data_IF_573991903893
#
_entry.id   IF_573991903893
#
_cell.length_a   1.000
_cell.length_b   1.000
_cell.length_c   1.000
_cell.angle_alpha   90.00
_cell.angle_beta   90.00
_cell.angle_gamma   90.00
#
_symmetry.space_group_name_H-M   'P 1'
#
loop_
_entity.id
_entity.type
_entity.pdbx_description
1 polymer ?
#
# COMPACT_ATOMS: atom_id res chain seq x y z
N UNK A 1 8.33 9.18 14.48
CA UNK A 1 7.72 10.02 13.65
C UNK A 1 6.53 9.50 13.02
N UNK A 2 5.29 9.92 13.52
CA UNK A 2 4.40 9.04 12.95
C UNK A 2 3.48 9.90 11.28
N UNK A 3 3.88 9.05 9.92
CA UNK A 3 3.89 9.39 8.98
C UNK A 3 2.02 8.84 8.74
N UNK A 4 1.67 10.49 8.42
CA UNK A 4 -0.03 10.42 8.14
C UNK A 4 -0.03 10.08 6.86
N UNK A 5 -1.32 9.93 5.90
CA UNK A 5 -1.42 9.90 4.89
C UNK A 5 -1.02 10.69 3.79
N UNK A 6 -1.52 12.22 4.20
CA UNK A 6 -1.54 13.11 4.25
C UNK A 6 -0.06 13.56 4.06
N UNK A 7 1.18 13.59 4.94
CA UNK A 7 2.36 14.11 4.76
C UNK A 7 3.48 12.74 4.18
N UNK A 8 2.58 11.83 3.60
CA UNK A 8 3.77 10.64 3.03
C UNK A 8 3.04 11.25 1.49
N UNK A 9 1.92 11.01 1.31
CA UNK A 9 1.45 11.78 -0.10
C UNK A 9 2.29 12.88 -0.31
N UNK A 10 2.46 14.20 0.01
CA UNK A 10 3.17 15.47 -0.10
C UNK A 10 4.35 15.60 -0.66
N UNK A 11 4.89 14.04 0.57
CA UNK A 11 6.68 13.70 0.51
C UNK A 11 6.67 12.84 -0.71
N UNK A 12 6.41 12.01 -0.70
CA UNK A 12 6.13 11.38 -2.23
C UNK A 12 5.47 12.22 -3.75
N UNK A 13 4.67 13.19 -3.66
CA UNK A 13 4.85 14.09 -4.35
C UNK A 13 6.12 15.20 -4.63
N UNK A 14 6.37 15.31 -3.69
CA UNK A 14 8.07 16.43 -3.18
C UNK A 14 8.74 15.70 -3.80
N UNK A 15 9.03 14.74 -4.10
CA UNK A 15 10.18 13.89 -4.52
C UNK A 15 10.15 13.20 -5.47
N UNK A 16 9.20 13.05 -6.10
CA UNK A 16 8.46 12.49 -7.64
C UNK A 16 7.79 13.24 -8.42
N UNK A 17 7.76 14.36 -7.94
CA UNK A 17 7.05 14.77 -9.23
C UNK A 17 6.55 14.82 -10.92
N UNK A 18 8.12 14.55 -10.84
CA UNK A 18 8.15 13.98 -12.69
C UNK A 18 8.30 12.60 -12.83
N UNK A 19 8.13 11.86 -12.05
CA UNK A 19 8.23 10.69 -11.71
C UNK A 19 7.02 9.69 -11.23
N UNK A 20 7.00 8.44 -12.62
CA UNK A 20 5.86 7.60 -11.73
C UNK A 20 6.45 6.39 -10.75
N UNK A 21 6.07 6.25 -9.60
CA UNK A 21 5.87 5.63 -8.57
C UNK A 21 5.43 4.07 -8.91
N UNK A 22 6.10 3.76 -9.10
CA UNK A 22 5.85 1.88 -9.74
C UNK A 22 6.14 1.12 -8.14
N UNK A 23 5.24 0.44 -7.30
CA UNK A 23 5.54 -0.36 -6.54
C UNK A 23 5.97 -2.22 -7.05
N UNK A 24 6.58 -2.96 -6.93
CA UNK A 24 6.15 -4.16 -7.39
C UNK A 24 7.37 -5.09 -6.00
N UNK A 25 6.07 -5.91 -5.50
CA UNK A 25 6.45 -6.87 -4.62
C UNK A 25 6.41 -8.50 -5.53
N UNK A 26 6.97 -9.20 -4.68
CA UNK A 26 6.69 -10.46 -4.49
C UNK A 26 5.12 -11.11 -4.72
N UNK A 27 4.43 -10.54 -3.84
CA UNK A 27 3.23 -10.77 -3.13
C UNK A 27 2.55 -9.37 -2.92
N UNK A 28 0.87 -9.33 -3.21
CA UNK A 28 -0.02 -8.51 -2.88
C UNK A 28 0.01 -8.33 -1.35
N UNK A 29 0.11 -6.88 -0.82
CA UNK A 29 -0.27 -6.75 0.30
C UNK A 29 -1.67 -6.89 1.25
N UNK A 30 -2.83 -7.74 0.04
CA UNK A 30 -3.82 -8.18 0.93
C UNK A 30 -4.37 -9.92 -0.04
N UNK A 31 -4.66 -10.62 1.20
CA UNK A 31 -5.10 -12.14 0.58
C UNK A 31 -6.04 -12.36 0.89
N UNK A 32 -6.63 -12.64 -0.36
CA UNK A 32 -8.44 -13.25 -0.42
C UNK A 32 -8.30 -14.31 -0.31
N UNK A 33 -9.09 -15.04 -0.04
CA UNK A 33 -9.60 -15.97 0.68
C UNK A 33 -11.12 -16.00 0.63
N UNK A 34 -11.62 -17.06 0.28
CA UNK A 34 -13.21 -17.73 -0.07
C UNK A 34 -13.54 -18.13 1.23
N UNK A 35 -15.22 -17.81 1.47
CA UNK A 35 -15.53 -17.76 2.38
C UNK A 35 -16.44 -17.90 2.77
N UNK A 36 -17.39 -19.47 1.66
CA UNK A 36 -18.16 -20.23 0.92
C UNK A 36 -18.35 -19.53 -0.08
N UNK A 37 -19.61 -18.31 -0.37
CA UNK A 37 -19.73 -17.71 -1.51
C UNK A 37 -19.34 -16.30 -1.27
N UNK A 38 -18.31 -15.83 -1.01
CA UNK A 38 -18.08 -14.70 -0.51
C UNK A 38 -16.71 -14.68 -0.46
N UNK A 39 -16.09 -13.78 -0.99
CA UNK A 39 -14.04 -13.33 -0.98
C UNK A 39 -14.59 -12.28 0.19
N UNK A 40 -13.13 -12.84 1.19
CA UNK A 40 -12.97 -12.38 2.20
C UNK A 40 -11.20 -12.01 2.08
N UNK A 41 -10.67 -10.50 2.80
CA UNK A 41 -9.62 -10.14 1.95
C UNK A 41 -9.03 -10.35 3.88
N UNK A 42 -7.57 -10.48 4.38
CA UNK A 42 -6.47 -10.69 5.32
C UNK A 42 -5.65 -9.12 4.91
N UNK A 43 -5.10 -8.54 5.87
CA UNK A 43 -3.72 -8.13 6.22
C UNK A 43 -2.85 -8.97 6.83
N UNK A 44 -1.86 -9.44 5.98
CA UNK A 44 -0.91 -10.68 6.99
C UNK A 44 -0.07 -9.30 7.56
N UNK A 45 0.23 -10.19 8.79
CA UNK A 45 1.44 -9.85 9.69
C UNK A 45 2.87 -9.95 8.99
N UNK A 46 3.24 -8.93 8.06
CA UNK A 46 4.85 -9.13 7.33
C UNK A 46 4.87 -7.60 7.13
N UNK A 47 6.49 -7.44 7.70
CA UNK A 47 7.16 -6.32 6.82
C UNK A 47 7.16 -5.94 5.82
N UNK A 48 6.84 -6.40 5.11
CA UNK A 48 6.34 -6.00 3.31
C UNK A 48 5.61 -5.62 3.29
N UNK A 49 4.24 -5.67 4.47
CA UNK A 49 3.10 -4.84 4.07
C UNK A 49 3.21 -3.46 4.67
N UNK A 50 3.64 -4.04 5.67
CA UNK A 50 3.33 -2.66 7.09
C UNK A 50 4.65 -1.71 6.27
N UNK A 51 5.99 -2.02 5.47
CA UNK A 51 6.34 -1.07 4.88
C UNK A 51 5.66 -0.42 3.41
N UNK A 52 4.82 -1.00 3.00
CA UNK A 52 4.25 -1.06 1.55
C UNK A 52 2.78 0.08 1.22
N UNK A 53 2.16 -0.71 2.65
CA UNK A 53 0.36 -0.61 3.24
C UNK A 53 0.16 1.30 3.09
N UNK A 54 1.16 2.10 3.61
CA UNK A 54 1.02 3.47 3.96
C UNK A 54 1.15 4.07 2.41
N UNK A 55 2.45 3.79 1.72
CA UNK A 55 2.53 4.61 0.50
C UNK A 55 1.27 4.45 -0.55
N UNK A 56 1.25 2.76 -0.57
CA UNK A 56 -0.26 2.72 -1.72
C UNK A 56 -1.43 3.54 -1.09
N UNK A 57 -1.72 3.49 0.38
CA UNK A 57 -2.85 4.34 0.42
C UNK A 57 -2.72 5.21 0.52
N UNK A 58 -1.56 5.97 0.44
CA UNK A 58 -1.44 7.92 0.34
C UNK A 58 -1.65 8.38 -1.17
N UNK A 59 -1.35 7.46 -2.17
CA UNK A 59 -1.11 7.44 -3.61
C UNK A 59 -2.44 6.80 -4.23
N UNK A 60 -3.09 6.39 -3.36
CA UNK A 60 -4.74 6.03 -3.80
C UNK A 60 -4.41 4.32 -5.14
N UNK A 61 -3.29 3.95 -4.87
CA UNK A 61 -3.23 2.56 -6.09
C UNK A 61 -4.34 2.46 -6.89
N UNK A 62 -3.99 1.80 -8.23
CA UNK A 62 -4.80 1.11 -8.99
C UNK A 62 -5.53 -0.37 -8.67
#
# INVERSE_FOLDING_TARGET
>A
MIYTKESLKELISSKLKDYELIIVSNREPYIHNYAGEEIKYIIPASGMVTALDPIIRAEGGT
#
